data_IF_920256344537
#
_entry.id   IF_920256344537
#
_cell.length_a   1.000
_cell.length_b   1.000
_cell.length_c   1.000
_cell.angle_alpha   90.00
_cell.angle_beta   90.00
_cell.angle_gamma   90.00
#
_symmetry.space_group_name_H-M   'P 1'
#
loop_
_entity.id
_entity.type
_entity.pdbx_description
1 polymer ?
#
# COMPACT_ATOMS: atom_id res chain seq x y z
N UNK A 1 44.28 -0.26 46.15
CA UNK A 1 43.46 0.84 45.67
C UNK A 1 42.21 0.40 45.28
N UNK A 2 41.04 0.33 46.06
CA UNK A 2 39.31 -0.70 46.08
C UNK A 2 38.29 0.64 45.21
N UNK A 3 38.48 1.14 43.85
CA UNK A 3 37.72 2.19 43.13
C UNK A 3 36.16 1.37 43.47
N UNK A 4 35.51 1.77 44.12
CA UNK A 4 34.10 1.27 44.04
C UNK A 4 32.89 2.02 42.55
N UNK A 5 32.75 1.00 41.96
CA UNK A 5 32.24 1.41 40.41
C UNK A 5 30.63 0.76 40.59
N UNK A 6 30.22 0.22 41.39
CA UNK A 6 29.09 -0.87 40.95
C UNK A 6 27.51 -0.18 41.66
N UNK A 7 27.44 1.33 42.11
CA UNK A 7 25.88 1.21 42.73
C UNK A 7 25.26 2.14 41.57
N UNK A 8 25.60 2.90 40.54
CA UNK A 8 24.58 3.65 39.82
C UNK A 8 24.22 3.19 39.00
N UNK A 9 24.65 1.82 38.52
CA UNK A 9 24.12 1.38 37.16
C UNK A 9 22.63 0.05 37.31
N UNK A 10 22.69 -0.19 39.16
CA UNK A 10 21.36 -0.71 39.77
C UNK A 10 20.24 -0.03 39.75
N UNK A 11 20.85 1.41 40.14
CA UNK A 11 19.66 2.40 40.29
C UNK A 11 18.59 2.66 39.07
N UNK A 12 19.52 3.26 38.09
CA UNK A 12 18.71 3.01 36.33
C UNK A 12 18.18 2.21 36.33
N UNK A 13 18.89 0.60 36.18
CA UNK A 13 17.74 -0.70 35.57
C UNK A 13 16.72 -0.91 36.68
N UNK A 14 16.83 -0.59 38.00
CA UNK A 14 15.43 -0.65 39.01
C UNK A 14 14.49 0.30 38.42
N UNK A 15 14.91 1.78 38.09
CA UNK A 15 13.85 2.79 37.60
C UNK A 15 13.16 2.15 36.18
N UNK A 16 13.90 2.02 35.55
CA UNK A 16 12.92 1.16 34.18
C UNK A 16 12.22 0.33 34.37
N UNK A 17 12.73 -0.92 34.63
CA UNK A 17 11.69 -1.85 35.68
C UNK A 17 10.90 -1.29 36.45
N UNK A 18 10.61 -0.82 37.51
CA UNK A 18 9.25 0.03 37.76
C UNK A 18 8.35 0.88 37.31
N UNK A 19 8.70 1.22 36.01
CA UNK A 19 8.19 2.25 34.81
C UNK A 19 7.43 0.97 34.21
N UNK A 20 7.86 -0.07 33.49
CA UNK A 20 7.56 -1.00 32.94
C UNK A 20 6.22 -1.76 34.07
N UNK A 21 6.33 -1.71 35.41
CA UNK A 21 5.78 -2.64 36.35
C UNK A 21 4.19 -1.53 36.31
N UNK A 22 4.70 -0.55 36.12
CA UNK A 22 3.26 0.37 36.71
C UNK A 22 2.34 0.52 35.45
N UNK A 23 2.82 0.19 34.02
CA UNK A 23 2.26 0.48 32.75
C UNK A 23 1.14 -0.57 32.84
N UNK A 24 1.16 -1.77 33.59
CA UNK A 24 -0.07 -2.72 33.59
C UNK A 24 -1.50 -2.58 33.77
N UNK A 25 -1.39 -1.52 34.13
CA UNK A 25 -3.17 -1.16 34.85
C UNK A 25 -3.68 -0.39 34.02
N UNK A 26 -4.95 -0.42 33.56
CA UNK A 26 -5.95 0.08 32.15
C UNK A 26 -5.70 1.09 32.57
N UNK A 27 -6.19 1.96 33.68
CA UNK A 27 -5.83 3.16 33.78
C UNK A 27 -4.97 4.16 33.95
N UNK A 28 -3.58 3.04 34.54
CA UNK A 28 -2.19 4.40 34.27
C UNK A 28 -2.19 4.45 32.66
N UNK A 29 -2.46 3.11 31.67
CA UNK A 29 -2.06 3.49 30.40
C UNK A 29 -2.63 4.54 29.61
N UNK A 30 -4.55 4.41 29.61
CA UNK A 30 -4.94 5.16 29.33
C UNK A 30 -4.66 6.56 29.96
N UNK A 31 -4.18 7.20 30.88
CA UNK A 31 -3.29 8.48 31.45
C UNK A 31 -2.17 8.93 30.72
N UNK A 32 -1.52 7.64 30.52
CA UNK A 32 0.08 8.26 29.16
C UNK A 32 -0.66 8.12 28.28
N UNK A 33 -1.32 7.34 27.66
CA UNK A 33 -1.43 7.33 26.19
C UNK A 33 -2.09 8.64 25.90
N UNK A 34 -3.12 9.35 26.70
CA UNK A 34 -3.94 10.16 26.40
C UNK A 34 -3.28 11.37 26.23
N UNK A 35 -1.93 11.51 27.07
CA UNK A 35 -1.19 12.78 27.04
C UNK A 35 -0.33 12.77 25.35
N UNK A 36 -0.34 11.47 24.79
CA UNK A 36 0.04 11.74 23.16
C UNK A 36 -0.64 11.69 22.37
N UNK A 37 -1.76 11.01 22.23
CA UNK A 37 -2.91 10.49 21.54
C UNK A 37 -4.05 10.86 21.88
N UNK A 38 -4.42 11.76 20.85
CA UNK A 38 -6.07 12.03 21.35
C UNK A 38 -6.91 11.20 20.56
N UNK A 39 -8.40 10.55 21.53
CA UNK A 39 -9.00 9.77 20.82
C UNK A 39 -8.39 8.51 21.86
N UNK A 40 -8.04 8.42 23.10
CA UNK A 40 -7.58 6.77 23.34
C UNK A 40 -8.94 6.81 24.48
N UNK A 41 -9.65 5.21 24.55
CA UNK A 41 -10.46 5.35 24.96
C UNK A 41 -10.83 4.81 26.62
N UNK A 42 -11.04 5.29 26.87
CA UNK A 42 -11.89 5.71 28.79
C UNK A 42 -12.24 4.35 29.38
N UNK A 43 -11.38 3.11 30.17
CA UNK A 43 -11.95 2.20 30.27
C UNK A 43 -12.82 1.88 31.65
N UNK A 44 -12.95 3.13 31.84
CA UNK A 44 -14.47 2.96 32.82
C UNK A 44 -15.74 2.92 31.62
N UNK A 45 -15.44 3.78 30.73
CA UNK A 45 -16.77 4.05 29.89
C UNK A 45 -17.00 2.78 28.66
N UNK A 46 -15.90 1.47 28.63
CA UNK A 46 -15.68 0.59 28.19
C UNK A 46 -16.25 -0.02 29.06
N UNK A 47 -16.28 -0.20 30.39
CA UNK A 47 -16.41 -0.95 30.94
C UNK A 47 -18.41 -0.97 31.25
N UNK A 48 -18.76 0.41 31.41
CA UNK A 48 -20.27 1.08 31.69
C UNK A 48 -20.97 0.77 30.63
N UNK A 49 -20.06 0.75 29.67
CA UNK A 49 -20.94 0.44 27.74
C UNK A 49 -21.41 -1.18 27.92
N UNK A 50 -20.46 -2.19 28.48
CA UNK A 50 -20.67 -3.43 28.42
C UNK A 50 -21.48 -3.98 29.66
N UNK A 51 -22.25 -2.86 30.64
CA UNK A 51 -22.71 -2.89 31.75
C UNK A 51 -24.20 -3.16 31.53
N UNK A 52 -24.18 -2.39 30.44
CA UNK A 52 -25.69 -1.69 30.21
C UNK A 52 -26.47 -2.83 28.91
N UNK A 53 -25.92 -3.86 28.90
CA UNK A 53 -26.56 -4.89 27.93
C UNK A 53 -27.36 -5.67 28.46
N UNK A 54 -29.09 -5.33 28.18
CA UNK A 54 -29.88 -6.18 28.43
C UNK A 54 -29.78 -7.60 27.22
N UNK A 55 -30.62 -8.73 27.04
CA UNK A 55 -30.07 -9.71 26.52
C UNK A 55 -30.90 -9.41 25.08
N UNK A 56 -31.43 -8.04 24.61
CA UNK A 56 -31.75 -7.83 23.80
C UNK A 56 -30.73 -7.01 22.71
N UNK A 57 -29.84 -6.49 24.02
CA UNK A 57 -28.52 -5.72 23.36
C UNK A 57 -27.37 -6.42 23.49
N UNK A 58 -27.43 -7.56 23.68
CA UNK A 58 -26.11 -8.33 23.71
C UNK A 58 -26.27 -9.22 22.27
N UNK A 59 -27.25 -9.48 21.65
CA UNK A 59 -27.74 -9.84 20.34
C UNK A 59 -27.41 -8.82 19.29
N UNK A 60 -28.04 -7.24 19.45
CA UNK A 60 -27.17 -6.26 18.78
C UNK A 60 -26.02 -6.09 18.61
N UNK A 61 -25.15 -6.04 19.98
CA UNK A 61 -23.90 -6.04 20.32
C UNK A 61 -23.38 -7.26 19.64
N UNK A 62 -23.43 -8.18 19.85
CA UNK A 62 -22.96 -9.61 19.17
C UNK A 62 -22.98 -9.32 17.47
N UNK A 63 -24.42 -8.63 17.02
CA UNK A 63 -24.38 -8.74 15.66
C UNK A 63 -23.48 -7.65 14.97
N UNK A 64 -23.39 -6.64 15.66
CA UNK A 64 -22.56 -5.25 15.25
C UNK A 64 -21.17 -5.51 15.76
N UNK A 65 -21.05 -5.96 16.56
CA UNK A 65 -19.12 -6.62 16.73
C UNK A 65 -18.90 -7.65 15.37
N UNK A 66 -20.17 -8.77 15.28
CA UNK A 66 -20.04 -9.44 14.22
C UNK A 66 -20.09 -8.99 12.89
N UNK A 67 -20.83 -8.00 12.57
CA UNK A 67 -20.50 -7.19 11.17
C UNK A 67 -19.63 -6.24 10.84
N UNK A 68 -19.05 -5.60 12.38
CA UNK A 68 -18.08 -4.70 11.91
C UNK A 68 -16.54 -5.54 12.21
N UNK A 69 -16.68 -7.46 12.44
CA UNK A 69 -15.68 -8.19 12.73
C UNK A 69 -15.70 -8.63 11.00
N UNK A 70 -16.62 -8.77 10.69
CA UNK A 70 -16.59 -9.26 9.08
C UNK A 70 -16.02 -8.11 8.38
N UNK A 71 -16.23 -6.83 8.35
CA UNK A 71 -16.13 -5.27 7.73
C UNK A 71 -14.42 -5.04 7.97
N UNK A 72 -14.40 -5.23 8.99
CA UNK A 72 -12.90 -5.51 9.21
C UNK A 72 -11.89 -6.12 8.68
N UNK A 73 -12.46 -7.44 8.46
CA UNK A 73 -11.74 -8.44 7.91
C UNK A 73 -11.55 -8.59 6.21
N UNK A 74 -12.82 -7.31 5.97
CA UNK A 74 -12.21 -6.98 4.54
C UNK A 74 -10.78 -6.07 4.27
N UNK A 75 -9.62 -6.61 4.67
CA UNK A 75 -8.51 -5.99 3.75
C UNK A 75 -8.66 -5.66 2.54
N UNK A 76 -8.49 -4.43 2.10
CA UNK A 76 -8.34 -4.52 0.44
C UNK A 76 -7.31 -5.61 -0.43
N UNK A 77 -7.53 -6.63 -1.05
CA UNK A 77 -6.81 -7.25 -1.73
C UNK A 77 -5.87 -7.00 -2.31
N UNK A 78 -4.50 -6.69 -2.06
CA UNK A 78 -3.70 -5.78 -2.91
C UNK A 78 -2.96 -6.80 -3.78
N UNK A 79 -2.78 -6.92 -4.78
CA UNK A 79 -1.76 -7.79 -5.76
C UNK A 79 -0.24 -7.02 -5.84
N UNK A 80 0.11 -7.99 -4.73
CA UNK A 80 2.09 -7.52 -4.36
C UNK A 80 2.94 -7.94 -5.68
N UNK A 81 3.49 -7.11 -6.40
CA UNK A 81 5.08 -7.54 -7.03
C UNK A 81 5.88 -8.87 -6.27
N UNK A 82 6.11 -9.33 -7.25
CA UNK A 82 6.98 -11.18 -6.45
C UNK A 82 8.15 -10.52 -5.52
N UNK A 83 8.52 -10.00 -6.12
CA UNK A 83 10.08 -9.22 -5.30
C UNK A 83 9.68 -8.82 -3.85
N UNK A 84 8.43 -7.83 -4.10
CA UNK A 84 8.16 -6.79 -2.89
C UNK A 84 7.60 -8.08 -1.86
N UNK A 85 7.02 -9.25 -2.20
CA UNK A 85 5.86 -10.28 -1.67
C UNK A 85 7.03 -10.55 -0.62
N UNK A 86 8.30 -11.05 -1.32
CA UNK A 86 9.35 -11.70 -0.92
C UNK A 86 9.83 -10.70 -0.21
N UNK A 87 10.18 -9.77 -0.02
CA UNK A 87 11.02 -8.51 0.96
C UNK A 87 12.31 -8.30 -0.10
N UNK A 88 12.23 -8.95 -1.38
CA UNK A 88 13.59 -8.69 -2.04
C UNK A 88 13.42 -6.83 -1.69
N UNK A 89 13.58 -6.42 -1.55
CA UNK A 89 13.87 -5.22 -1.15
C UNK A 89 15.59 -4.43 -2.28
N UNK A 90 16.28 -5.26 -1.64
CA UNK A 90 17.95 -5.26 -2.29
C UNK A 90 17.55 -5.43 -3.65
N UNK A 91 16.32 -5.72 -4.58
CA UNK A 91 16.50 -6.13 -6.11
C UNK A 91 16.55 -4.93 -6.61
N UNK A 92 15.83 -4.48 -5.82
CA UNK A 92 15.10 -2.85 -6.97
C UNK A 92 16.04 -1.54 -6.03
N UNK A 93 15.88 -1.62 -4.67
CA UNK A 93 17.03 -0.25 -4.23
C UNK A 93 18.10 -0.83 -3.72
N UNK A 94 19.13 0.33 -3.53
CA UNK A 94 20.33 0.58 -3.03
C UNK A 94 20.49 1.16 -1.64
N UNK A 95 20.66 0.48 -0.72
CA UNK A 95 20.43 0.71 0.58
C UNK A 95 21.96 0.97 1.66
N UNK A 96 23.26 0.86 1.25
CA UNK A 96 24.46 0.99 0.89
C UNK A 96 25.13 1.78 1.98
N UNK A 97 24.33 3.28 1.05
CA UNK A 97 24.69 4.82 1.75
C UNK A 97 23.38 5.49 2.84
N UNK A 98 22.47 4.20 3.49
CA UNK A 98 21.62 4.75 4.38
C UNK A 98 20.71 5.33 3.14
N UNK A 99 20.27 5.79 2.22
CA UNK A 99 19.32 6.34 1.17
C UNK A 99 18.32 4.80 0.65
N UNK A 100 17.12 5.08 0.18
CA UNK A 100 16.52 3.77 -0.61
C UNK A 100 16.75 4.05 -2.19
N UNK A 101 17.52 4.52 -2.54
CA UNK A 101 18.01 5.14 -3.82
C UNK A 101 17.56 3.65 -4.99
N UNK A 102 17.24 3.86 -6.31
CA UNK A 102 17.03 2.33 -7.35
C UNK A 102 18.64 1.91 -7.18
N UNK A 103 19.03 1.07 -7.86
CA UNK A 103 20.10 0.53 -8.42
C UNK A 103 20.19 0.99 -9.67
N UNK A 104 19.65 0.88 -9.94
CA UNK A 104 19.59 1.25 -11.91
C UNK A 104 18.18 2.40 -11.92
N UNK A 105 18.75 3.38 -13.33
CA UNK A 105 17.33 4.02 -13.34
C UNK A 105 16.59 3.50 -14.58
N UNK A 106 15.11 3.88 -14.16
CA UNK A 106 14.39 3.27 -15.21
C UNK A 106 14.37 3.70 -16.63
N UNK A 107 14.21 2.43 -18.20
CA UNK A 107 13.50 1.45 -17.68
C UNK A 107 14.91 0.00 -17.42
N UNK A 108 16.21 0.43 -17.41
CA UNK A 108 16.83 -0.36 -17.38
C UNK A 108 16.70 -1.49 -15.71
N UNK A 109 16.43 -1.13 -14.58
CA UNK A 109 15.88 -1.42 -13.65
C UNK A 109 15.05 -2.82 -14.35
N UNK A 110 14.00 -2.02 -14.93
CA UNK A 110 12.82 -3.02 -14.82
C UNK A 110 13.18 -4.41 -15.92
N UNK A 111 14.09 -3.68 -17.07
CA UNK A 111 14.80 -4.96 -18.14
C UNK A 111 15.61 -6.17 -17.21
N UNK A 112 16.38 -5.74 -16.20
CA UNK A 112 16.95 -6.91 -15.63
C UNK A 112 16.33 -8.32 -15.25
N UNK A 113 15.00 -7.92 -15.15
CA UNK A 113 14.32 -8.74 -14.72
C UNK A 113 12.78 -9.11 -16.24
N UNK A 114 12.23 -8.08 -16.39
CA UNK A 114 11.45 -8.10 -17.59
C UNK A 114 11.90 -7.92 -18.97
N UNK A 115 12.65 -8.80 -19.33
CA UNK A 115 13.32 -9.18 -20.57
C UNK A 115 12.11 -8.49 -21.75
N UNK A 116 11.39 -9.07 -21.72
CA UNK A 116 10.46 -9.39 -23.07
C UNK A 116 10.15 -7.90 -23.15
N UNK A 117 10.12 -6.91 -22.40
CA UNK A 117 9.60 -5.27 -22.43
C UNK A 117 11.53 -4.76 -23.04
N UNK A 118 12.36 -5.24 -23.05
CA UNK A 118 13.48 -4.86 -23.13
C UNK A 118 14.01 -4.64 -24.75
N UNK A 119 13.60 -5.37 -25.70
CA UNK A 119 12.90 -5.03 -27.37
C UNK A 119 12.51 -3.83 -27.29
N UNK A 120 12.47 -2.89 -28.26
CA UNK A 120 11.92 -2.22 -28.44
C UNK A 120 10.91 -2.27 -29.48
N UNK A 121 9.36 -2.23 -30.10
CA UNK A 121 8.08 -2.07 -30.74
C UNK A 121 8.77 -1.04 -31.61
N UNK A 122 8.12 -1.21 -33.00
CA UNK A 122 8.47 -0.27 -33.83
C UNK A 122 8.39 0.85 -33.39
N UNK A 123 6.91 1.23 -32.90
CA UNK A 123 6.44 2.54 -32.74
C UNK A 123 6.22 1.74 -30.69
N UNK A 124 7.15 3.11 -30.07
CA UNK A 124 6.90 2.86 -28.54
C UNK A 124 5.76 3.50 -28.19
N UNK A 125 5.32 3.10 -27.03
CA UNK A 125 4.41 4.61 -26.39
C UNK A 125 5.08 5.57 -25.34
N UNK A 126 4.85 6.44 -25.84
CA UNK A 126 5.28 7.63 -25.18
C UNK A 126 6.07 7.42 -23.32
N UNK A 127 5.36 6.75 -22.75
CA UNK A 127 5.57 6.33 -21.18
C UNK A 127 6.14 5.12 -20.82
N UNK A 128 6.17 4.52 -22.08
CA UNK A 128 7.44 3.45 -22.16
C UNK A 128 8.84 3.79 -22.64
N UNK A 129 8.91 4.41 -23.70
CA UNK A 129 10.11 4.87 -24.61
C UNK A 129 10.72 6.10 -23.59
N UNK A 130 9.70 6.81 -22.68
CA UNK A 130 10.68 7.63 -21.71
C UNK A 130 11.01 6.47 -20.57
N UNK A 131 11.20 5.30 -19.96
CA UNK A 131 10.75 4.70 -18.80
C UNK A 131 10.60 5.09 -18.01
N UNK A 132 8.75 5.54 -17.84
CA UNK A 132 8.02 5.69 -17.00
C UNK A 132 7.47 4.79 -16.68
N UNK A 133 7.73 4.07 -16.20
CA UNK A 133 7.39 2.49 -16.50
C UNK A 133 6.16 2.99 -15.10
N UNK A 134 6.44 3.45 -13.85
CA UNK A 134 5.65 3.92 -12.81
C UNK A 134 4.21 4.64 -12.87
N UNK A 135 4.35 5.85 -14.15
CA UNK A 135 3.27 6.09 -14.65
C UNK A 135 1.82 5.56 -14.51
N UNK A 136 2.03 4.25 -15.14
CA UNK A 136 0.52 2.85 -14.79
C UNK A 136 0.66 2.19 -14.13
N UNK A 137 2.38 1.76 -13.49
CA UNK A 137 2.23 0.77 -12.76
C UNK A 137 3.12 0.83 -11.35
N UNK A 138 2.27 0.68 -10.54
CA UNK A 138 3.03 0.48 -8.58
C UNK A 138 4.18 -0.61 -8.58
N UNK A 139 5.22 -0.69 -8.85
CA UNK A 139 6.32 -1.57 -8.11
C UNK A 139 5.99 -2.25 -7.29
N UNK A 140 5.54 -1.99 -5.93
CA UNK A 140 5.42 -2.46 -4.82
C UNK A 140 4.06 -3.69 -5.19
N UNK A 141 2.93 -2.64 -4.71
CA UNK A 141 1.58 -3.63 -4.53
C UNK A 141 0.61 -2.08 -5.64
N UNK A 142 -0.63 -3.34 -5.72
CA UNK A 142 -1.71 -2.38 -6.79
C UNK A 142 -3.32 -3.10 -5.83
N UNK A 143 -4.10 -2.83 -6.10
CA UNK A 143 -5.65 -3.22 -5.99
C UNK A 143 -5.99 -3.65 -7.10
N UNK A 144 -5.31 -3.29 -8.32
CA UNK A 144 -5.56 -3.51 -9.46
C UNK A 144 -4.54 -5.13 -10.31
N UNK A 145 -5.27 -5.35 -10.92
CA UNK A 145 -4.40 -6.23 -11.59
C UNK A 145 -3.17 -5.86 -12.62
N UNK A 146 -2.25 -6.96 -12.34
CA UNK A 146 -1.05 -6.49 -13.38
C UNK A 146 -0.17 -5.06 -12.55
N UNK A 147 -0.77 -4.89 -11.41
CA UNK A 147 0.31 -3.82 -10.63
C UNK A 147 -0.53 -2.62 -10.91
N UNK A 148 -1.71 -2.40 -11.70
CA UNK A 148 -1.82 -0.85 -12.71
C UNK A 148 -2.41 0.51 -11.31
N UNK A 149 -2.15 1.19 -11.26
CA UNK A 149 -2.50 2.64 -10.73
C UNK A 149 -4.17 2.60 -10.74
N UNK A 150 -5.07 2.62 -12.15
CA UNK A 150 -5.86 2.82 -12.09
C UNK A 150 -6.48 1.58 -13.02
N UNK A 151 -7.52 1.08 -12.96
CA UNK A 151 -8.51 0.21 -13.55
C UNK A 151 -9.16 0.32 -15.41
N UNK A 152 -9.15 -0.57 -15.69
CA UNK A 152 -9.93 -0.32 -17.41
C UNK A 152 -9.10 0.42 -18.01
N UNK A 153 -10.35 1.41 -18.73
CA UNK A 153 -9.86 2.12 -19.35
C UNK A 153 -9.72 3.49 -18.65
N UNK A 154 -9.91 3.78 -17.23
CA UNK A 154 -9.22 5.17 -16.63
C UNK A 154 -7.78 5.24 -17.24
N UNK A 155 -6.96 4.39 -16.89
CA UNK A 155 -5.29 4.21 -17.28
C UNK A 155 -5.51 4.90 -18.20
N UNK A 156 -5.37 4.85 -19.59
CA UNK A 156 -5.86 5.13 -20.88
C UNK A 156 -5.76 6.75 -21.06
N UNK A 157 -7.26 6.91 -20.80
CA UNK A 157 -8.36 8.09 -20.15
C UNK A 157 -7.93 9.29 -19.53
N UNK A 158 -6.87 8.68 -18.87
CA UNK A 158 -5.72 9.74 -17.59
C UNK A 158 -5.21 10.57 -18.28
N UNK A 159 -4.62 10.49 -19.78
CA UNK A 159 -3.65 11.57 -20.71
C UNK A 159 -5.02 11.22 -22.07
N UNK A 160 -5.01 10.12 -22.66
CA UNK A 160 -5.95 10.48 -24.05
C UNK A 160 -7.75 11.11 -23.70
N UNK A 161 -7.43 12.16 -24.01
CA UNK A 161 -9.29 12.98 -24.17
C UNK A 161 -9.92 11.89 -24.49
N UNK A 162 -11.12 11.70 -23.86
CA UNK A 162 -12.20 10.72 -24.52
C UNK A 162 -12.72 11.21 -25.56
N UNK A 163 -12.84 12.56 -25.90
CA UNK A 163 -13.84 12.75 -26.93
C UNK A 163 -13.28 12.50 -28.30
N UNK A 164 -11.53 12.84 -28.02
CA UNK A 164 -10.69 12.83 -29.44
C UNK A 164 -10.91 11.00 -29.44
N UNK A 165 -10.51 10.50 -28.51
CA UNK A 165 -10.29 9.00 -28.49
C UNK A 165 -11.70 8.15 -29.09
N UNK A 166 -12.58 8.93 -28.59
CA UNK A 166 -13.85 7.85 -29.16
C UNK A 166 -15.31 8.79 -30.51
N UNK A 167 -14.48 10.11 -30.95
CA UNK A 167 -15.27 10.07 -32.52
C UNK A 167 -14.38 10.56 -33.42
N UNK A 168 -13.60 9.40 -33.53
CA UNK A 168 -13.21 9.04 -35.02
C UNK A 168 -13.40 7.70 -35.67
N UNK A 169 -13.10 7.89 -36.83
CA UNK A 169 -14.03 6.10 -38.18
C UNK A 169 -13.39 5.21 -37.43
N UNK A 170 -12.49 4.92 -36.70
CA UNK A 170 -11.86 3.74 -36.66
C UNK A 170 -13.18 3.20 -35.36
N UNK A 171 -13.33 4.08 -34.67
CA UNK A 171 -14.11 3.37 -33.13
C UNK A 171 -15.47 4.05 -33.36
N UNK A 172 -16.30 3.93 -34.26
CA UNK A 172 -17.10 4.00 -34.77
C UNK A 172 -18.22 3.19 -33.89
N UNK A 173 -17.64 1.96 -33.97
CA UNK A 173 -18.57 0.60 -33.63
C UNK A 173 -18.10 -0.17 -31.98
N UNK A 174 -16.94 1.12 -31.72
CA UNK A 174 -17.08 1.13 -29.95
C UNK A 174 -18.10 1.11 -29.02
N UNK A 175 -17.94 0.48 -28.12
CA UNK A 175 -18.85 0.86 -27.09
C UNK A 175 -17.89 1.15 -25.97
N UNK A 176 -18.73 2.15 -25.45
CA UNK A 176 -17.88 3.00 -24.17
C UNK A 176 -17.38 1.98 -23.28
N UNK A 177 -17.98 0.60 -22.94
CA UNK A 177 -17.31 -0.23 -21.90
C UNK A 177 -16.36 -0.96 -22.83
N UNK A 178 -15.86 -0.89 -23.94
CA UNK A 178 -15.04 -1.88 -24.44
C UNK A 178 -13.97 -1.89 -24.04
N UNK A 179 -13.00 -3.27 -23.87
CA UNK A 179 -11.64 -2.67 -23.33
C UNK A 179 -10.08 -2.13 -24.50
N UNK A 180 -10.08 -1.18 -24.15
CA UNK A 180 -8.92 -0.68 -25.04
C UNK A 180 -7.85 -1.94 -25.36
N UNK A 181 -7.39 -2.65 -24.11
CA UNK A 181 -6.00 -3.03 -24.04
C UNK A 181 -7.02 -4.86 -25.23
N UNK A 182 -7.78 -5.05 -25.84
CA UNK A 182 -8.89 -6.07 -26.53
C UNK A 182 -7.66 -6.13 -28.49
N UNK A 183 -7.45 -4.45 -28.42
CA UNK A 183 -6.95 -4.10 -29.51
C UNK A 183 -5.60 -3.49 -29.54
N UNK A 184 -5.45 -2.88 -28.58
CA UNK A 184 -4.01 -1.51 -28.48
C UNK A 184 -2.93 -2.47 -27.37
N UNK A 185 -2.23 -2.41 -27.79
CA UNK A 185 -0.50 -3.00 -26.67
C UNK A 185 0.13 -1.36 -25.92
N UNK A 186 -0.29 -1.26 -25.04
CA UNK A 186 -0.18 -0.05 -23.99
C UNK A 186 1.39 0.43 -23.95
N UNK A 187 2.30 -0.69 -24.48
CA UNK A 187 3.50 -0.43 -24.41
C UNK A 187 4.38 -0.22 -25.74
N UNK A 188 3.69 -0.93 -26.92
CA UNK A 188 4.04 -0.15 -28.16
C UNK A 188 3.23 -1.50 -29.45
N UNK A 189 3.56 -1.03 -30.40
CA UNK A 189 3.57 -2.37 -31.58
C UNK A 189 3.81 -1.37 -32.99
N UNK A 190 3.34 -2.40 -34.31
CA UNK A 190 3.80 -1.78 -35.47
C UNK A 190 3.74 -0.47 -35.95
N UNK A 191 2.15 -0.22 -35.35
CA UNK A 191 1.83 1.32 -35.71
C UNK A 191 1.44 2.17 -34.64
N UNK A 192 1.29 3.61 -34.64
CA UNK A 192 1.41 4.48 -34.05
C UNK A 192 -0.48 4.52 -33.67
N UNK A 193 -1.14 4.20 -34.08
CA UNK A 193 -2.56 4.35 -34.10
C UNK A 193 -3.06 2.94 -33.67
N UNK A 194 -2.33 2.27 -32.96
CA UNK A 194 -2.17 0.22 -31.80
C UNK A 194 -1.59 0.76 -30.62
N UNK A 195 -1.50 2.12 -30.00
CA UNK A 195 -1.19 2.71 -29.14
C UNK A 195 -2.49 2.44 -27.83
#
# INVERSE_FOLDING_TARGET
>A
MKLQIKKHHLHWGLMLVMVFLIACTPNARYKILGIFFDGVPNPEQEQALLADTTLADSVALAQRIFLRNKLAQRQPTYNLHPPYKERKCNQCHDRSQGTNRLKEPMPQLCFSCHTDFSKPYAVMHGPVASGNCTGCHNPHMSKNQKLLTRTGQNICLYCHESKLVFKNEEHEDLEPSDNCTDCHDPHGGDDRFLL
#
